data_IF_458343736861
#
_entry.id   IF_458343736861
#
_cell.length_a   1.000
_cell.length_b   1.000
_cell.length_c   1.000
_cell.angle_alpha   90.00
_cell.angle_beta   90.00
_cell.angle_gamma   90.00
#
_symmetry.space_group_name_H-M   'P 1'
#
loop_
_entity.id
_entity.type
_entity.pdbx_description
1 polymer ?
#
# COMPACT_ATOMS: atom_id res chain seq x y z
N UNK A 1 -32.16 -10.25 -15.61
CA UNK A 1 -31.36 -9.82 -15.59
C UNK A 1 -31.15 -10.16 -14.44
N UNK A 2 -29.40 -10.66 -15.06
CA UNK A 2 -28.23 -10.20 -14.97
C UNK A 2 -27.90 -9.03 -14.01
N UNK A 3 -26.69 -8.61 -13.05
CA UNK A 3 -25.86 -9.89 -12.93
C UNK A 3 -25.01 -9.55 -11.34
N UNK A 4 -24.52 -10.97 -11.21
CA UNK A 4 -22.84 -10.76 -11.52
C UNK A 4 -22.33 -10.99 -9.73
N UNK A 5 -20.92 -11.33 -9.25
CA UNK A 5 -20.35 -11.83 -8.33
C UNK A 5 -19.33 -10.34 -8.44
N UNK A 6 -18.74 -10.21 -7.20
CA UNK A 6 -17.73 -9.64 -6.88
C UNK A 6 -16.38 -9.84 -7.04
N UNK A 7 -15.23 -9.45 -6.21
CA UNK A 7 -14.29 -10.76 -5.67
C UNK A 7 -13.02 -10.39 -6.98
N UNK A 8 -11.99 -9.23 -6.83
CA UNK A 8 -10.42 -8.77 -7.26
C UNK A 8 -9.43 -8.75 -5.93
N UNK A 9 -8.74 -7.67 -5.38
CA UNK A 9 -7.89 -7.93 -4.60
C UNK A 9 -6.82 -8.09 -5.33
N UNK A 10 -5.29 -7.10 -4.57
CA UNK A 10 -3.75 -7.09 -4.38
C UNK A 10 -2.89 -7.06 -5.64
N UNK A 11 -1.43 -6.25 -5.91
CA UNK A 11 -1.19 -5.76 -4.85
C UNK A 11 0.36 -5.37 -5.61
N UNK A 12 1.39 -5.19 -5.43
CA UNK A 12 2.69 -4.38 -4.99
C UNK A 12 3.22 -3.34 -5.92
N UNK A 13 3.91 -2.17 -6.57
CA UNK A 13 5.46 -2.58 -6.02
C UNK A 13 5.24 -0.68 -5.42
N UNK A 14 6.55 -0.07 -4.60
CA UNK A 14 8.03 -0.67 -4.06
C UNK A 14 8.28 0.58 -3.37
N UNK A 15 9.22 0.58 -2.41
CA UNK A 15 9.55 1.42 -0.82
C UNK A 15 11.04 1.69 -1.77
N UNK A 16 11.96 2.94 -1.73
CA UNK A 16 12.79 3.79 -2.13
C UNK A 16 13.11 4.75 -0.68
N UNK A 17 14.29 4.14 0.24
CA UNK A 17 14.80 5.10 1.15
C UNK A 17 15.96 5.49 1.17
N UNK A 18 16.16 6.87 0.39
CA UNK A 18 16.62 7.87 0.54
C UNK A 18 17.35 8.72 1.52
N UNK A 19 18.71 8.23 2.31
CA UNK A 19 19.82 8.25 3.02
C UNK A 19 20.49 9.60 3.29
N UNK A 20 19.90 10.68 3.29
CA UNK A 20 20.98 11.81 3.22
C UNK A 20 21.64 12.11 4.04
N UNK A 21 23.07 11.94 3.68
CA UNK A 21 23.94 12.12 4.58
C UNK A 21 24.03 13.42 4.92
N UNK A 22 24.13 14.29 5.97
CA UNK A 22 24.41 15.78 5.61
C UNK A 22 25.78 16.59 5.86
N UNK A 23 26.31 16.56 4.58
CA UNK A 23 28.08 17.17 5.32
C UNK A 23 27.82 18.58 4.91
N UNK A 24 28.50 19.33 6.29
CA UNK A 24 28.74 20.72 6.19
C UNK A 24 29.45 21.37 4.97
N UNK A 25 28.98 22.09 4.12
CA UNK A 25 29.52 22.92 3.25
C UNK A 25 29.59 24.56 3.38
N UNK A 26 30.87 25.16 3.66
CA UNK A 26 31.69 25.96 3.43
C UNK A 26 32.91 25.88 3.73
N UNK A 27 34.12 26.52 2.83
CA UNK A 27 34.10 28.03 2.99
C UNK A 27 35.16 28.45 1.50
N UNK A 28 34.99 29.67 1.20
CA UNK A 28 36.34 29.93 -0.20
C UNK A 28 36.33 29.45 -1.62
N UNK A 29 35.86 30.65 -2.27
CA UNK A 29 35.85 31.16 -3.71
C UNK A 29 36.92 32.29 -3.55
N UNK A 30 37.40 32.28 -5.21
CA UNK A 30 37.52 31.81 -6.48
C UNK A 30 38.86 31.86 -7.00
N UNK A 31 39.61 31.09 -7.62
CA UNK A 31 40.50 30.96 -8.47
C UNK A 31 40.25 30.68 -10.18
N UNK A 32 40.43 31.37 -10.91
CA UNK A 32 40.18 31.12 -12.52
C UNK A 32 41.67 30.62 -13.10
N UNK A 33 41.24 29.21 -13.45
CA UNK A 33 42.33 28.60 -14.75
C UNK A 33 42.05 27.87 -15.78
N UNK A 34 41.80 29.08 -17.08
CA UNK A 34 41.17 27.95 -17.97
C UNK A 34 41.81 26.98 -18.16
N UNK A 35 41.57 26.19 -18.75
CA UNK A 35 42.52 24.86 -19.60
C UNK A 35 41.47 24.07 -20.29
N UNK A 36 42.03 23.68 -21.14
CA UNK A 36 41.34 23.00 -22.42
C UNK A 36 40.82 21.56 -22.32
N UNK A 37 39.78 21.54 -23.01
CA UNK A 37 38.90 19.82 -22.57
C UNK A 37 39.28 19.11 -23.61
N UNK A 38 40.68 18.35 -23.12
CA UNK A 38 40.98 17.41 -24.15
C UNK A 38 40.42 15.83 -23.66
N UNK A 39 39.81 15.28 -24.27
CA UNK A 39 38.96 14.11 -23.55
C UNK A 39 39.86 12.85 -23.78
N UNK A 40 40.03 13.30 -22.59
CA UNK A 40 40.61 12.19 -21.70
C UNK A 40 40.18 10.90 -21.00
N UNK A 41 40.00 9.49 -21.99
CA UNK A 41 39.33 8.13 -21.60
C UNK A 41 40.30 7.69 -20.56
N UNK A 42 39.78 7.65 -19.22
CA UNK A 42 40.33 7.15 -18.41
C UNK A 42 40.13 5.70 -18.65
N UNK A 43 40.76 4.78 -18.84
CA UNK A 43 40.78 3.47 -19.23
C UNK A 43 40.79 2.63 -17.28
N UNK A 44 39.86 2.70 -16.62
CA UNK A 44 39.84 1.62 -15.66
C UNK A 44 40.19 1.00 -15.41
N UNK A 45 41.88 0.56 -14.68
CA UNK A 45 42.62 -0.79 -14.35
C UNK A 45 41.68 -1.34 -13.37
N UNK A 46 41.39 -2.41 -13.64
CA UNK A 46 40.55 -3.03 -12.10
C UNK A 46 41.91 -3.69 -11.59
N UNK A 47 41.95 -3.81 -10.15
CA UNK A 47 43.19 -4.68 -9.44
C UNK A 47 43.22 -5.73 -9.66
N UNK A 48 44.00 -6.34 -9.83
CA UNK A 48 44.35 -8.07 -9.71
C UNK A 48 43.76 -8.73 -8.37
N UNK A 49 42.99 -9.52 -8.50
CA UNK A 49 42.67 -10.33 -7.41
C UNK A 49 43.11 -11.64 -7.48
N UNK A 50 43.64 -11.85 -6.20
CA UNK A 50 44.57 -13.24 -6.49
C UNK A 50 43.97 -14.67 -6.80
N UNK A 51 44.73 -15.44 -7.25
CA UNK A 51 43.69 -17.00 -7.54
C UNK A 51 43.01 -17.63 -6.62
N UNK A 52 41.81 -17.96 -7.06
CA UNK A 52 41.44 -19.05 -7.14
C UNK A 52 41.31 -20.14 -5.00
N UNK A 53 40.24 -19.79 -4.67
CA UNK A 53 40.04 -20.69 -3.60
C UNK A 53 38.71 -21.75 -3.95
N UNK A 54 38.97 -23.02 -3.22
CA UNK A 54 37.95 -24.18 -4.38
C UNK A 54 36.33 -23.97 -3.88
N UNK A 55 35.47 -23.41 -4.72
CA UNK A 55 34.33 -23.43 -4.13
C UNK A 55 33.80 -24.61 -3.89
N UNK A 56 33.45 -25.45 -3.17
CA UNK A 56 32.64 -26.97 -3.14
C UNK A 56 31.33 -26.42 -3.59
N UNK A 57 30.72 -26.60 -4.63
CA UNK A 57 29.45 -26.91 -5.04
C UNK A 57 28.53 -27.79 -4.31
N UNK A 58 27.60 -27.46 -3.09
CA UNK A 58 26.28 -28.11 -2.44
C UNK A 58 26.39 -29.20 -3.42
N UNK A 59 26.18 -30.13 -3.45
CA UNK A 59 25.39 -31.99 -3.70
C UNK A 59 24.23 -31.47 -3.44
N UNK A 60 23.29 -31.14 -4.55
CA UNK A 60 21.53 -31.22 -4.67
C UNK A 60 21.15 -32.03 -4.16
N UNK A 61 20.72 -32.24 -3.07
CA UNK A 61 20.17 -33.52 -2.42
C UNK A 61 18.84 -33.61 -3.77
N UNK A 62 18.52 -34.67 -3.95
CA UNK A 62 17.38 -35.07 -5.06
C UNK A 62 16.23 -35.03 -4.18
N UNK A 63 14.96 -33.77 -4.25
CA UNK A 63 14.01 -33.56 -4.00
C UNK A 63 12.89 -35.27 -4.52
N UNK A 64 12.09 -35.91 -3.44
CA UNK A 64 11.02 -36.59 -3.97
C UNK A 64 10.55 -36.53 -5.05
N UNK A 65 10.02 -37.35 -5.80
CA UNK A 65 9.29 -37.10 -7.09
C UNK A 65 7.96 -36.58 -6.73
N UNK A 66 7.19 -35.53 -6.92
CA UNK A 66 6.25 -35.18 -6.53
C UNK A 66 5.33 -35.75 -7.59
N UNK A 67 4.25 -36.42 -7.13
CA UNK A 67 3.38 -37.05 -7.64
C UNK A 67 2.42 -36.38 -8.29
N UNK A 68 1.90 -36.26 -9.76
CA UNK A 68 1.11 -35.16 -10.29
C UNK A 68 0.04 -34.68 -10.16
N UNK A 69 -0.39 -33.57 -9.42
CA UNK A 69 -1.53 -33.04 -8.62
C UNK A 69 -2.49 -32.98 -9.74
N UNK A 70 -3.31 -34.47 -9.98
CA UNK A 70 -4.22 -34.23 -11.00
C UNK A 70 -5.91 -33.74 -10.60
N UNK A 71 -5.48 -32.72 -10.23
CA UNK A 71 -6.88 -31.90 -9.12
C UNK A 71 -6.91 -30.65 -9.98
N UNK A 72 -6.19 -30.27 -11.23
CA UNK A 72 -6.81 -29.09 -11.89
C UNK A 72 -7.55 -29.01 -12.33
N UNK A 73 -9.00 -28.44 -11.40
CA UNK A 73 -10.54 -28.62 -11.35
C UNK A 73 -10.74 -27.11 -12.75
N UNK A 74 -11.47 -27.33 -13.44
CA UNK A 74 -11.79 -25.91 -14.51
C UNK A 74 -11.43 -24.80 -13.71
N UNK A 75 -10.94 -23.91 -13.45
CA UNK A 75 -10.82 -22.70 -13.99
C UNK A 75 -11.28 -22.22 -15.13
N UNK A 76 -12.13 -21.55 -15.17
CA UNK A 76 -12.61 -20.55 -16.20
C UNK A 76 -12.06 -20.31 -17.39
N UNK A 77 -11.23 -20.72 -18.30
CA UNK A 77 -10.41 -19.84 -18.86
C UNK A 77 -11.41 -18.89 -20.20
N UNK A 78 -10.68 -17.76 -19.49
CA UNK A 78 -11.40 -16.50 -20.14
C UNK A 78 -10.33 -16.29 -21.77
N UNK A 79 -10.66 -16.65 -23.16
CA UNK A 79 -10.41 -16.08 -24.52
C UNK A 79 -9.82 -14.74 -24.08
N UNK A 80 -8.51 -14.18 -25.11
CA UNK A 80 -8.18 -13.05 -25.18
C UNK A 80 -8.88 -11.85 -24.96
N UNK A 81 -10.00 -11.55 -25.77
CA UNK A 81 -11.31 -10.72 -26.12
C UNK A 81 -12.18 -10.79 -24.95
N UNK A 82 -12.79 -11.41 -24.34
CA UNK A 82 -13.06 -11.89 -22.66
C UNK A 82 -12.09 -11.43 -21.90
N UNK A 83 -10.72 -11.65 -21.74
CA UNK A 83 -9.74 -10.77 -21.08
C UNK A 83 -9.69 -9.41 -21.49
N UNK A 84 -9.69 -8.92 -22.29
CA UNK A 84 -9.61 -7.31 -22.86
C UNK A 84 -10.82 -7.04 -22.28
N UNK A 85 -12.09 -7.20 -22.28
CA UNK A 85 -13.65 -6.86 -22.10
C UNK A 85 -13.23 -6.56 -20.41
N UNK A 86 -13.05 -7.59 -19.94
CA UNK A 86 -12.99 -7.46 -18.47
C UNK A 86 -12.05 -6.68 -17.72
N UNK A 87 -10.62 -6.64 -18.41
CA UNK A 87 -9.81 -5.77 -17.96
C UNK A 87 -10.24 -4.51 -18.26
N UNK A 88 -11.02 -3.80 -19.12
CA UNK A 88 -11.91 -2.54 -19.81
C UNK A 88 -12.84 -2.35 -18.72
N UNK A 89 -13.43 -3.31 -18.01
CA UNK A 89 -14.76 -3.11 -17.19
C UNK A 89 -14.25 -2.72 -15.60
N UNK A 90 -13.28 -4.05 -15.45
CA UNK A 90 -12.55 -3.21 -14.11
C UNK A 90 -11.71 -1.71 -14.28
N UNK A 91 -11.68 -1.38 -15.50
CA UNK A 91 -10.80 0.11 -15.14
C UNK A 91 -12.38 0.57 -15.49
N UNK A 92 -13.18 1.04 -15.76
CA UNK A 92 -14.35 1.84 -15.93
C UNK A 92 -15.54 1.52 -14.10
N UNK A 93 -15.54 0.36 -14.14
CA UNK A 93 -16.19 0.38 -12.65
C UNK A 93 -15.25 0.12 -11.25
N UNK A 94 -13.77 -0.38 -11.58
CA UNK A 94 -13.27 -1.29 -10.54
C UNK A 94 -13.56 -2.32 -10.15
N UNK A 95 -13.26 -3.02 -9.20
CA UNK A 95 -13.25 -4.49 -8.10
C UNK A 95 -14.77 -3.95 -7.14
N UNK A 96 -15.72 -4.67 -8.01
CA UNK A 96 -16.54 -4.36 -7.00
C UNK A 96 -16.74 -5.05 -5.37
N UNK A 97 -15.44 -5.85 -4.97
CA UNK A 97 -14.78 -6.72 -3.57
C UNK A 97 -14.07 -4.81 -2.48
N UNK A 98 -13.85 -4.06 -3.57
CA UNK A 98 -13.09 -2.68 -3.40
C UNK A 98 -13.98 -1.78 -2.30
N UNK A 99 -13.58 -0.95 -1.54
CA UNK A 99 -14.12 0.01 -0.82
C UNK A 99 -14.25 0.95 -2.20
N UNK A 100 -15.15 1.90 -2.35
CA UNK A 100 -15.19 2.82 -3.39
C UNK A 100 -14.14 3.97 -3.19
N UNK A 101 -13.16 4.01 -4.16
CA UNK A 101 -11.99 5.42 -3.41
C UNK A 101 -12.53 6.59 -3.14
N UNK A 102 -12.35 7.00 -2.42
CA UNK A 102 -12.72 8.37 -2.03
C UNK A 102 -12.45 8.93 -2.78
N UNK A 103 -13.03 10.63 -3.08
CA UNK A 103 -12.71 11.73 -3.82
C UNK A 103 -10.92 12.18 -3.44
N UNK A 104 -10.34 12.55 -4.70
CA UNK A 104 -8.48 12.98 -4.56
C UNK A 104 -9.27 14.29 -4.06
N UNK A 105 -8.69 14.91 -2.88
CA UNK A 105 -9.13 15.68 -2.06
C UNK A 105 -7.45 16.32 -2.88
N UNK A 106 -7.03 17.50 -3.22
CA UNK A 106 -5.59 18.11 -3.56
C UNK A 106 -5.07 18.22 -1.65
N UNK A 107 -3.83 18.05 -1.82
CA UNK A 107 -3.17 18.18 -0.80
C UNK A 107 -2.74 19.47 -0.03
N UNK A 108 -3.69 20.34 0.69
CA UNK A 108 -3.42 21.72 1.51
C UNK A 108 -2.30 21.86 1.52
N UNK A 109 -1.79 23.57 1.58
CA UNK A 109 -0.52 23.72 1.82
C UNK A 109 -0.60 24.93 3.02
N UNK A 110 0.74 24.71 3.62
CA UNK A 110 0.67 25.59 5.00
C UNK A 110 0.84 27.08 4.13
N UNK A 111 0.28 27.70 5.25
CA UNK A 111 0.24 29.24 4.74
C UNK A 111 1.57 30.15 5.03
N UNK A 112 1.56 31.00 4.38
CA UNK A 112 2.94 31.91 4.42
C UNK A 112 2.95 31.88 5.99
N UNK A 113 1.93 32.75 7.21
CA UNK A 113 1.68 32.49 8.72
C UNK A 113 2.39 31.61 9.33
N UNK A 114 1.94 30.07 8.67
CA UNK A 114 2.29 28.99 8.95
C UNK A 114 3.71 28.66 8.94
N UNK A 115 3.94 28.73 7.68
CA UNK A 115 5.82 28.58 7.28
C UNK A 115 6.26 29.68 8.15
N UNK A 116 5.84 30.50 8.55
CA UNK A 116 7.22 31.52 9.80
C UNK A 116 7.20 30.94 10.77
N UNK A 117 6.15 30.42 11.77
CA UNK A 117 5.70 29.65 12.77
C UNK A 117 6.13 28.69 12.90
N UNK A 118 7.03 27.92 13.50
CA UNK A 118 7.54 26.69 13.66
C UNK A 118 5.78 25.77 14.59
N UNK A 119 5.42 25.93 15.83
CA UNK A 119 4.41 26.25 16.36
C UNK A 119 3.12 25.67 15.47
N UNK A 120 2.97 27.07 14.74
CA UNK A 120 1.91 26.75 14.14
C UNK A 120 1.67 25.59 12.79
N UNK A 121 3.50 25.28 12.07
CA UNK A 121 3.71 24.44 10.99
C UNK A 121 3.57 23.24 12.04
N UNK A 122 3.80 22.64 13.44
CA UNK A 122 3.70 21.69 13.96
C UNK A 122 2.10 21.03 13.74
N UNK A 123 1.37 22.07 14.26
CA UNK A 123 0.04 22.01 14.71
C UNK A 123 -0.74 22.04 12.77
N UNK A 124 -0.25 22.28 11.64
CA UNK A 124 -0.64 21.88 10.61
C UNK A 124 -0.40 20.92 10.16
N UNK A 125 0.58 20.16 10.58
CA UNK A 125 1.44 18.97 9.85
C UNK A 125 0.65 17.95 10.96
N UNK A 126 0.42 18.13 11.91
CA UNK A 126 -0.32 17.27 13.02
C UNK A 126 -1.65 16.76 12.49
N UNK A 127 -2.53 18.22 12.39
CA UNK A 127 -3.79 18.32 11.43
C UNK A 127 -3.76 17.51 10.46
N UNK A 128 -2.80 17.59 9.24
CA UNK A 128 -2.62 16.63 8.04
C UNK A 128 -2.73 15.08 8.12
N UNK A 129 -1.86 14.77 9.28
CA UNK A 129 -1.34 13.49 10.03
C UNK A 129 -3.37 12.82 10.56
N UNK A 130 -3.60 13.72 11.21
CA UNK A 130 -5.11 13.45 11.70
C UNK A 130 -6.12 12.91 10.30
N UNK A 131 -5.76 13.50 9.47
CA UNK A 131 -7.13 13.64 8.16
C UNK A 131 -6.40 12.78 7.79
N UNK A 132 -5.50 12.16 7.25
CA UNK A 132 -4.67 10.84 6.49
C UNK A 132 -5.04 10.19 7.12
N UNK A 133 -5.25 9.58 8.57
CA UNK A 133 -5.37 8.49 9.53
C UNK A 133 -7.10 8.49 9.45
N UNK A 134 -7.69 9.46 9.40
CA UNK A 134 -8.77 9.63 8.97
C UNK A 134 -9.44 8.69 7.96
N UNK A 135 -9.14 8.96 6.87
CA UNK A 135 -9.28 8.35 5.91
C UNK A 135 -9.25 6.60 5.86
N UNK A 136 -8.19 5.93 6.34
CA UNK A 136 -7.80 4.43 6.48
C UNK A 136 -8.92 4.10 7.81
N UNK A 137 -8.74 5.09 8.95
CA UNK A 137 -9.83 4.60 10.05
C UNK A 137 -11.08 4.76 9.85
N UNK A 138 -11.97 5.31 8.91
CA UNK A 138 -12.90 4.75 8.87
C UNK A 138 -13.94 3.88 8.47
N UNK A 139 -12.93 2.47 8.18
CA UNK A 139 -13.56 1.59 8.06
C UNK A 139 -14.65 1.06 9.77
N UNK A 140 -13.53 1.56 10.72
CA UNK A 140 -13.88 0.95 11.97
C UNK A 140 -15.20 1.10 12.45
N UNK A 141 -15.50 2.27 12.10
CA UNK A 141 -17.32 2.81 11.76
C UNK A 141 -18.21 2.15 11.67
N UNK A 142 -18.03 1.29 10.49
CA UNK A 142 -19.11 0.43 9.88
C UNK A 142 -18.83 -1.16 10.69
N UNK A 143 -18.37 -1.19 12.03
CA UNK A 143 -17.97 -2.52 12.59
C UNK A 143 -19.36 -3.24 12.92
N UNK A 144 -20.22 -2.65 13.45
CA UNK A 144 -21.98 -2.83 14.00
C UNK A 144 -22.49 -3.24 12.76
N UNK A 145 -22.34 -2.97 11.20
CA UNK A 145 -22.88 -2.59 10.22
C UNK A 145 -22.32 -3.95 9.18
N UNK A 146 -20.99 -4.12 9.37
CA UNK A 146 -20.37 -5.36 9.14
C UNK A 146 -21.11 -6.54 9.81
N UNK A 147 -21.06 -6.72 10.91
CA UNK A 147 -21.50 -7.96 12.45
C UNK A 147 -22.84 -8.11 11.75
N UNK A 148 -23.75 -7.37 11.58
CA UNK A 148 -24.89 -7.60 11.35
C UNK A 148 -25.16 -8.64 9.83
N UNK A 149 -24.84 -7.98 8.79
CA UNK A 149 -24.33 -8.87 7.61
C UNK A 149 -23.85 -9.32 7.60
N UNK A 150 -22.86 -10.01 8.43
CA UNK A 150 -22.43 -11.15 8.58
C UNK A 150 -23.18 -12.65 8.89
N UNK A 151 -23.96 -11.78 10.25
CA UNK A 151 -24.99 -12.63 11.01
C UNK A 151 -26.53 -13.06 9.84
N UNK A 152 -26.49 -11.68 8.97
CA UNK A 152 -27.60 -11.65 7.86
C UNK A 152 -26.67 -13.33 6.92
N UNK A 153 -25.91 -13.31 6.58
CA UNK A 153 -25.24 -14.08 5.67
C UNK A 153 -25.34 -15.29 6.11
N UNK A 154 -25.24 -15.80 7.37
CA UNK A 154 -25.06 -17.02 7.70
C UNK A 154 -26.21 -17.34 8.21
N UNK A 155 -27.21 -16.59 8.62
CA UNK A 155 -28.77 -17.12 8.21
C UNK A 155 -29.21 -17.12 7.25
N UNK A 156 -29.04 -16.78 5.96
CA UNK A 156 -29.64 -17.36 4.55
C UNK A 156 -29.15 -18.44 4.13
N UNK A 157 -28.12 -18.42 4.28
CA UNK A 157 -27.01 -19.15 3.73
C UNK A 157 -26.63 -18.93 2.40
N UNK A 158 -26.56 -17.58 1.79
CA UNK A 158 -26.01 -16.81 0.93
C UNK A 158 -24.83 -16.75 0.57
N UNK A 159 -24.06 -17.58 2.15
CA UNK A 159 -22.45 -17.43 1.91
C UNK A 159 -21.85 -18.74 2.58
N UNK A 160 -20.76 -19.39 2.08
CA UNK A 160 -20.80 -20.95 2.99
C UNK A 160 -19.32 -20.14 4.21
N UNK A 161 -19.78 -21.25 4.62
CA UNK A 161 -19.01 -21.50 5.96
C UNK A 161 -17.77 -20.39 6.32
N UNK A 162 -16.59 -21.03 5.07
CA UNK A 162 -15.31 -20.76 4.93
C UNK A 162 -15.87 -19.21 4.99
N UNK A 163 -16.64 -18.38 3.47
CA UNK A 163 -16.42 -17.16 3.52
C UNK A 163 -16.64 -16.42 4.37
N UNK A 164 -18.16 -16.98 5.84
CA UNK A 164 -18.46 -16.55 6.80
C UNK A 164 -17.35 -16.01 7.77
N UNK A 165 -16.43 -17.78 8.41
CA UNK A 165 -15.59 -17.62 8.95
C UNK A 165 -14.11 -16.62 8.60
N UNK A 166 -13.83 -16.33 6.95
CA UNK A 166 -13.10 -15.50 6.84
C UNK A 166 -13.88 -14.19 7.49
N UNK A 167 -14.92 -13.79 7.03
CA UNK A 167 -15.34 -12.22 7.00
C UNK A 167 -15.28 -11.87 8.67
N UNK A 168 -15.51 -13.24 9.61
CA UNK A 168 -15.53 -12.82 11.11
C UNK A 168 -14.23 -12.81 11.61
N UNK A 169 -12.89 -12.89 10.68
CA UNK A 169 -11.14 -13.18 11.04
C UNK A 169 -11.05 -11.67 10.13
N UNK A 170 -11.87 -11.42 9.46
CA UNK A 170 -11.62 -9.82 8.73
C UNK A 170 -12.24 -8.99 10.31
N UNK A 171 -13.50 -8.97 10.67
CA UNK A 171 -14.11 -8.47 11.74
C UNK A 171 -12.87 -7.94 12.75
N UNK A 172 -12.50 -9.33 13.27
CA UNK A 172 -11.27 -9.33 14.48
C UNK A 172 -10.12 -8.12 14.43
N UNK A 173 -9.74 -8.35 12.87
CA UNK A 173 -8.77 -7.41 12.60
C UNK A 173 -9.12 -5.95 12.80
N UNK A 174 -10.57 -5.43 12.11
CA UNK A 174 -10.82 -4.32 12.52
C UNK A 174 -11.48 -4.31 13.68
N UNK A 175 -11.83 -4.74 14.51
CA UNK A 175 -12.06 -4.39 16.36
C UNK A 175 -10.32 -4.52 17.25
N UNK A 176 -9.26 -5.21 16.45
CA UNK A 176 -8.21 -4.79 16.63
C UNK A 176 -7.49 -3.49 16.78
N UNK A 177 -7.73 -2.90 15.72
CA UNK A 177 -7.64 -1.64 14.75
C UNK A 177 -8.69 -0.53 15.33
N UNK A 178 -9.46 -1.08 16.10
CA UNK A 178 -10.59 -0.09 16.81
C UNK A 178 -9.98 -0.06 18.28
N UNK A 179 -9.49 -0.94 18.92
CA UNK A 179 -9.02 -1.34 20.47
C UNK A 179 -7.53 -0.57 20.17
N UNK A 180 -6.74 -0.44 18.93
CA UNK A 180 -5.50 0.16 19.17
C UNK A 180 -5.73 1.89 18.86
N UNK A 181 -6.36 2.14 17.54
CA UNK A 181 -6.52 3.28 17.57
C UNK A 181 -7.41 4.12 19.02
N UNK A 182 -8.07 3.91 19.85
CA UNK A 182 -9.24 4.08 20.82
C UNK A 182 -7.99 4.46 21.95
N UNK A 183 -6.93 3.92 21.78
CA UNK A 183 -5.41 3.75 22.70
C UNK A 183 -4.62 4.74 22.46
N UNK A 184 -4.24 4.84 20.99
CA UNK A 184 -3.29 5.37 20.69
C UNK A 184 -3.80 6.66 20.33
N UNK A 185 -4.93 7.25 19.95
CA UNK A 185 -5.26 8.23 19.21
C UNK A 185 -6.95 8.48 19.54
N UNK A 186 -7.83 8.59 20.96
CA UNK A 186 -9.10 8.38 20.99
C UNK A 186 -9.57 9.52 20.13
N UNK A 187 -8.96 11.00 19.81
CA UNK A 187 -9.82 11.96 19.07
C UNK A 187 -10.78 11.73 17.68
N UNK A 188 -9.96 10.49 17.58
CA UNK A 188 -10.34 9.96 15.93
C UNK A 188 -11.49 9.37 16.07
N UNK A 189 -11.46 9.20 16.76
CA UNK A 189 -13.07 8.05 17.20
C UNK A 189 -14.05 9.29 17.40
N UNK A 190 -13.86 10.48 18.29
CA UNK A 190 -14.91 11.05 18.31
C UNK A 190 -15.45 12.09 17.32
N UNK A 191 -14.23 12.90 16.45
CA UNK A 191 -14.31 13.60 15.56
C UNK A 191 -15.41 13.03 14.48
N UNK A 192 -15.70 12.08 13.92
CA UNK A 192 -16.56 11.59 13.37
C UNK A 192 -18.11 11.15 13.42
N UNK A 193 -18.10 11.77 14.83
CA UNK A 193 -19.52 12.11 15.40
C UNK A 193 -20.17 13.30 14.85
N UNK A 194 -18.98 14.41 14.65
CA UNK A 194 -19.38 15.41 14.42
C UNK A 194 -19.60 15.84 12.95
N UNK A 195 -21.02 15.52 13.10
CA UNK A 195 -21.61 15.67 11.62
C UNK A 195 -21.42 17.05 10.74
N UNK A 196 -20.79 17.28 9.77
CA UNK A 196 -20.10 18.54 9.01
C UNK A 196 -21.12 19.60 8.90
N UNK A 197 -20.77 20.30 9.72
CA UNK A 197 -21.63 21.95 9.72
C UNK A 197 -22.22 21.85 7.54
N UNK A 198 -23.21 22.22 7.20
CA UNK A 198 -23.59 22.45 5.72
C UNK A 198 -23.32 24.04 5.92
N UNK A 199 -22.58 24.62 4.75
CA UNK A 199 -22.70 25.87 4.46
C UNK A 199 -23.96 25.99 3.95
#
# INVERSE_FOLDING_TARGET
MKGWLGIGLLGVVTAVAIVVVRTPQADTAPAFAQQAIAPLKPSIRLPDIPAALPVQQPVATPAPAAEPVEAATNEPQLNVQEAQMLIQLMADQGDPRSPALGQLKPRERASAAQLADPAQYSAFEDQQTRDQIMAYASGVQQIPAIRERIEQAAQSGERNANEIDEARAALEQLEMLQSKLQRERPELLQSSNAKPASP
#
